data_IF_371269720407
#
_entry.id   IF_371269720407
#
_cell.length_a   1.000
_cell.length_b   1.000
_cell.length_c   1.000
_cell.angle_alpha   90.00
_cell.angle_beta   90.00
_cell.angle_gamma   90.00
#
_symmetry.space_group_name_H-M   'P 1'
#
loop_
_entity.id
_entity.type
_entity.pdbx_description
1 polymer ?
#
# COMPACT_ATOMS: atom_id res chain seq x y z
N UNK A 1 37.77 -28.43 -14.34
CA UNK A 1 37.03 -27.04 -14.06
C UNK A 1 37.58 -26.25 -13.67
N UNK A 2 37.92 -25.21 -14.93
CA UNK A 2 38.48 -23.82 -14.36
C UNK A 2 37.55 -22.91 -13.86
N UNK A 3 37.35 -21.76 -13.54
CA UNK A 3 37.02 -20.81 -13.27
C UNK A 3 37.12 -19.80 -14.48
N UNK A 4 36.12 -19.55 -15.42
CA UNK A 4 36.32 -18.29 -16.27
C UNK A 4 36.38 -17.24 -16.15
N UNK A 5 37.05 -16.88 -16.25
CA UNK A 5 37.09 -15.50 -16.24
C UNK A 5 36.36 -14.29 -17.54
N UNK A 6 35.65 -13.66 -17.63
CA UNK A 6 34.95 -13.31 -18.63
C UNK A 6 34.62 -11.38 -18.32
N UNK A 7 35.65 -11.07 -19.12
CA UNK A 7 35.66 -9.68 -19.10
C UNK A 7 33.93 -8.98 -19.32
N UNK A 8 33.49 -9.50 -20.72
CA UNK A 8 32.42 -8.92 -20.98
C UNK A 8 31.44 -10.58 -21.53
N UNK A 9 29.95 -11.18 -20.84
CA UNK A 9 29.44 -11.87 -22.02
C UNK A 9 28.20 -11.01 -22.35
N UNK A 10 28.18 -11.63 -23.60
CA UNK A 10 26.78 -11.43 -24.18
C UNK A 10 25.95 -12.61 -24.71
N UNK A 11 24.83 -12.38 -24.14
CA UNK A 11 23.93 -13.99 -24.18
C UNK A 11 22.78 -13.56 -24.86
N UNK A 12 22.47 -13.63 -26.10
CA UNK A 12 21.32 -13.89 -27.02
C UNK A 12 20.02 -14.89 -26.80
N UNK A 13 20.41 -15.33 -25.93
CA UNK A 13 19.27 -16.65 -25.40
C UNK A 13 18.96 -16.47 -23.69
N UNK A 14 17.99 -17.27 -23.25
CA UNK A 14 18.20 -18.12 -22.01
C UNK A 14 18.79 -18.25 -20.91
N UNK A 15 19.19 -17.81 -20.35
CA UNK A 15 20.35 -18.41 -18.77
C UNK A 15 19.67 -19.08 -18.22
N UNK A 16 19.82 -20.75 -18.16
CA UNK A 16 19.13 -21.57 -17.28
C UNK A 16 20.69 -21.61 -15.95
N UNK A 17 20.30 -20.79 -14.73
CA UNK A 17 21.60 -21.57 -13.61
C UNK A 17 20.74 -22.57 -12.57
N UNK A 18 21.31 -23.44 -12.80
CA UNK A 18 21.00 -24.64 -11.73
C UNK A 18 21.18 -24.16 -9.99
N UNK A 19 21.65 -23.66 -9.91
CA UNK A 19 22.71 -22.62 -8.53
C UNK A 19 22.14 -21.05 -8.34
N UNK A 20 22.96 -20.67 -7.86
CA UNK A 20 22.74 -19.05 -6.98
C UNK A 20 23.97 -18.57 -8.22
N UNK A 21 23.03 -17.45 -8.50
CA UNK A 21 23.96 -15.84 -9.03
C UNK A 21 23.90 -15.09 -7.85
N UNK A 22 25.40 -14.80 -7.88
CA UNK A 22 25.77 -13.48 -7.03
C UNK A 22 26.35 -12.33 -7.97
N UNK A 23 25.92 -11.89 -7.86
CA UNK A 23 26.33 -9.92 -8.64
C UNK A 23 26.46 -8.86 -7.56
N UNK A 24 27.68 -9.00 -7.70
CA UNK A 24 28.38 -7.46 -6.73
C UNK A 24 28.10 -6.18 -7.51
N UNK A 25 27.56 -6.46 -8.03
CA UNK A 25 27.16 -4.87 -8.85
C UNK A 25 25.71 -4.94 -8.95
N UNK A 26 24.80 -3.64 -9.56
CA UNK A 26 23.77 -3.62 -9.94
C UNK A 26 23.05 -4.42 -11.30
N UNK A 27 21.77 -5.16 -10.90
CA UNK A 27 20.92 -5.87 -11.90
C UNK A 27 20.16 -4.76 -12.55
N UNK A 28 20.20 -4.52 -13.94
CA UNK A 28 19.15 -3.85 -14.53
C UNK A 28 18.77 -4.62 -15.50
N UNK A 29 16.90 -4.42 -15.43
CA UNK A 29 16.49 -5.34 -16.59
C UNK A 29 15.14 -3.88 -17.42
N UNK A 30 15.30 -4.05 -18.70
CA UNK A 30 14.75 -3.11 -19.62
C UNK A 30 13.22 -3.60 -19.58
N UNK A 31 12.78 -4.92 -19.25
CA UNK A 31 11.06 -5.65 -19.52
C UNK A 31 11.01 -6.19 -17.89
N UNK A 32 11.07 -5.45 -16.77
CA UNK A 32 10.94 -6.17 -16.08
C UNK A 32 11.74 -7.25 -15.19
N UNK A 33 10.87 -7.83 -13.87
CA UNK A 33 11.53 -9.18 -13.44
C UNK A 33 10.23 -9.75 -12.31
N UNK A 34 10.36 -11.14 -12.42
CA UNK A 34 9.92 -11.87 -12.24
C UNK A 34 10.09 -12.51 -11.21
N UNK A 35 10.04 -12.85 -10.01
CA UNK A 35 10.93 -13.70 -9.18
C UNK A 35 9.89 -14.58 -8.37
N UNK A 36 9.93 -15.99 -8.42
CA UNK A 36 8.61 -16.73 -7.93
C UNK A 36 9.78 -17.91 -6.90
N UNK A 37 8.89 -18.31 -5.64
CA UNK A 37 8.95 -19.66 -5.06
C UNK A 37 8.12 -20.63 -5.17
N UNK A 38 8.46 -21.89 -5.30
CA UNK A 38 7.54 -22.76 -5.00
C UNK A 38 7.40 -23.40 -3.81
N UNK A 39 7.64 -22.63 -2.54
CA UNK A 39 7.56 -22.64 -1.40
C UNK A 39 6.84 -21.75 -0.39
N UNK A 40 6.79 -21.93 0.72
CA UNK A 40 6.84 -20.66 2.26
C UNK A 40 8.05 -20.03 2.58
N UNK A 41 9.14 -20.04 1.30
CA UNK A 41 10.71 -18.93 1.80
C UNK A 41 10.23 -17.52 1.36
N UNK A 42 10.75 -17.28 2.13
CA UNK A 42 10.34 -15.10 1.15
C UNK A 42 10.93 -15.22 -0.39
N UNK A 43 10.35 -14.58 -0.62
CA UNK A 43 10.09 -14.68 -2.43
C UNK A 43 11.58 -13.73 -2.87
N UNK A 44 11.48 -12.21 -1.89
CA UNK A 44 12.58 -11.21 -2.26
C UNK A 44 12.70 -10.95 -0.38
N UNK A 45 13.93 -10.62 -0.41
CA UNK A 45 14.61 -10.11 0.62
C UNK A 45 15.23 -8.94 0.41
N UNK A 46 15.01 -7.76 0.77
CA UNK A 46 15.66 -6.25 0.96
C UNK A 46 16.48 -6.66 2.18
N UNK A 47 17.92 -6.66 2.39
CA UNK A 47 18.64 -6.61 3.63
C UNK A 47 20.18 -5.54 3.43
N UNK A 48 19.89 -4.42 4.08
CA UNK A 48 20.94 -3.59 4.28
C UNK A 48 22.08 -4.73 5.40
N UNK A 49 23.32 -4.17 5.72
CA UNK A 49 23.94 -4.61 6.66
C UNK A 49 24.78 -3.25 6.98
N UNK A 50 24.26 -2.14 7.14
CA UNK A 50 24.85 -0.87 7.32
C UNK A 50 24.87 -0.03 8.62
N UNK A 51 25.75 -0.21 8.92
CA UNK A 51 26.00 -0.19 10.61
C UNK A 51 25.62 1.78 11.16
N UNK A 52 25.11 2.58 10.14
CA UNK A 52 25.24 3.85 10.30
C UNK A 52 23.75 4.24 10.53
N UNK A 53 23.40 5.22 11.12
CA UNK A 53 22.28 5.87 11.19
C UNK A 53 21.31 6.63 10.17
N UNK A 54 21.85 5.81 8.52
CA UNK A 54 21.32 6.54 7.70
C UNK A 54 20.21 5.49 7.07
N UNK A 55 18.98 5.78 6.15
CA UNK A 55 17.96 4.91 5.80
C UNK A 55 18.65 3.56 4.66
N UNK A 56 18.21 2.55 5.34
CA UNK A 56 18.37 1.46 4.00
C UNK A 56 17.24 0.29 5.35
N UNK A 57 17.44 -0.51 4.32
CA UNK A 57 16.90 -0.91 2.67
C UNK A 57 15.92 -0.20 2.09
N UNK A 58 16.08 0.15 1.02
CA UNK A 58 15.19 0.98 0.20
C UNK A 58 14.30 0.39 -0.90
N UNK A 59 12.98 0.12 -0.90
CA UNK A 59 11.90 -0.04 -2.17
C UNK A 59 11.80 1.69 -2.46
N UNK A 60 12.42 1.41 -3.60
CA UNK A 60 11.52 2.80 -4.35
C UNK A 60 11.03 2.42 -5.76
N UNK A 61 9.65 3.29 -5.72
CA UNK A 61 8.81 3.04 -6.54
C UNK A 61 9.00 4.36 -7.61
N UNK A 62 8.99 4.22 -8.61
CA UNK A 62 9.50 5.39 -9.62
C UNK A 62 9.34 5.32 -11.17
N UNK A 63 8.01 6.16 -11.53
CA UNK A 63 7.65 6.77 -12.73
C UNK A 63 8.87 8.15 -13.21
N UNK A 64 9.65 7.32 -13.83
CA UNK A 64 10.46 8.30 -14.82
C UNK A 64 9.21 8.66 -16.16
N UNK A 65 8.26 9.23 -15.80
CA UNK A 65 7.36 10.01 -17.54
C UNK A 65 8.41 11.01 -18.17
N UNK A 66 8.01 11.50 -19.62
CA UNK A 66 8.45 12.82 -19.90
C UNK A 66 7.78 13.08 -20.10
N UNK A 67 6.07 12.80 -20.00
CA UNK A 67 5.03 13.43 -20.16
C UNK A 67 3.97 13.14 -18.64
N UNK A 68 4.80 14.29 -17.69
CA UNK A 68 4.14 13.71 -16.18
C UNK A 68 2.80 14.26 -16.86
N UNK A 69 1.70 14.21 -16.05
CA UNK A 69 0.21 14.67 -15.77
C UNK A 69 -0.49 14.30 -14.67
N UNK A 70 -0.94 15.33 -14.00
CA UNK A 70 -2.45 15.22 -12.86
C UNK A 70 -3.35 14.04 -12.69
N UNK A 71 -3.35 13.42 -12.08
CA UNK A 71 -3.79 12.19 -12.14
C UNK A 71 -2.79 10.94 -12.47
N UNK A 72 -1.99 11.10 -12.84
CA UNK A 72 -0.54 9.89 -12.89
C UNK A 72 -0.57 8.90 -11.43
N UNK A 73 -0.60 7.65 -11.54
CA UNK A 73 -0.23 6.40 -10.31
C UNK A 73 1.11 6.61 -10.69
N UNK A 74 2.02 6.61 -9.51
CA UNK A 74 3.02 6.96 -9.45
C UNK A 74 3.54 5.44 -9.20
N UNK A 75 3.09 4.81 -8.18
CA UNK A 75 3.32 3.42 -8.33
C UNK A 75 2.24 2.32 -7.57
N UNK A 76 2.40 1.21 -7.37
CA UNK A 76 1.51 0.51 -6.82
C UNK A 76 1.79 -0.82 -6.22
N UNK A 77 1.30 -1.41 -4.80
CA UNK A 77 1.77 -2.28 -4.42
C UNK A 77 0.28 -3.28 -4.31
N UNK A 78 -0.06 -4.15 -4.78
CA UNK A 78 -0.99 -5.09 -5.08
C UNK A 78 -0.52 -6.26 -4.25
N UNK A 79 -1.80 -6.61 -3.37
CA UNK A 79 -1.74 -7.93 -2.64
C UNK A 79 -2.93 -8.74 -2.90
N UNK A 80 -2.37 -9.50 -4.15
CA UNK A 80 -3.40 -10.10 -4.67
C UNK A 80 -3.27 -11.84 -4.39
N UNK A 81 -4.56 -12.45 -4.35
CA UNK A 81 -4.64 -14.24 -4.46
C UNK A 81 -5.94 -14.49 -5.28
N UNK A 82 -6.23 -15.70 -5.01
CA UNK A 82 -7.65 -16.70 -5.49
C UNK A 82 -8.35 -16.51 -4.76
N UNK A 83 -9.56 -16.31 -5.31
CA UNK A 83 -11.09 -17.10 -4.56
C UNK A 83 -11.25 -18.57 -5.04
N UNK A 84 -12.30 -18.97 -4.26
CA UNK A 84 -12.61 -20.28 -4.51
C UNK A 84 -13.46 -20.67 -6.06
N UNK A 85 -13.46 -19.54 -6.93
CA UNK A 85 -13.78 -20.00 -8.54
C UNK A 85 -12.71 -19.39 -9.36
N UNK A 86 -11.01 -19.73 -8.48
CA UNK A 86 -9.67 -20.15 -9.40
C UNK A 86 -9.71 -17.96 -10.13
N UNK A 87 -10.66 -17.43 -9.65
CA UNK A 87 -10.54 -16.29 -10.08
C UNK A 87 -9.41 -15.30 -9.26
N UNK A 88 -8.34 -14.44 -9.92
CA UNK A 88 -7.55 -13.60 -9.60
C UNK A 88 -8.20 -12.27 -8.99
N UNK A 89 -7.70 -12.23 -7.50
CA UNK A 89 -8.34 -10.80 -6.95
C UNK A 89 -7.14 -10.23 -6.12
N UNK A 90 -7.62 -8.12 -6.15
CA UNK A 90 -6.93 -8.39 -5.14
C UNK A 90 -7.27 -7.65 -4.04
N UNK A 91 -6.86 -8.45 -2.82
CA UNK A 91 -7.16 -8.21 -1.68
C UNK A 91 -7.35 -6.86 -0.67
N UNK A 92 -5.78 -6.24 -1.11
CA UNK A 92 -5.02 -4.98 -0.70
C UNK A 92 -5.06 -3.93 -1.65
N UNK A 93 -4.87 -2.94 -1.91
CA UNK A 93 -3.54 -2.38 -1.89
C UNK A 93 -3.24 -0.96 -1.54
N UNK A 94 -1.89 -0.44 -1.58
CA UNK A 94 -1.19 1.05 -1.63
C UNK A 94 -1.15 1.38 -2.90
N UNK A 95 -1.38 2.83 -2.77
CA UNK A 95 -0.89 3.25 -4.89
C UNK A 95 -0.87 4.74 -4.19
N UNK A 96 -0.20 5.59 -4.71
CA UNK A 96 -0.26 6.60 -4.73
C UNK A 96 -0.26 7.76 -6.21
N UNK A 97 -1.57 8.23 -6.27
CA UNK A 97 -1.22 9.37 -7.46
C UNK A 97 -0.77 10.70 -6.69
N UNK A 98 -0.60 11.36 -8.44
CA UNK A 98 -0.28 13.10 -7.98
C UNK A 98 -1.60 13.45 -8.49
N UNK A 99 -1.63 14.78 -7.81
CA UNK A 99 -2.54 15.16 -8.29
C UNK A 99 -2.13 16.22 -8.77
N UNK A 100 -1.21 17.35 -8.63
CA UNK A 100 -0.88 18.19 -9.55
C UNK A 100 0.55 18.02 -9.80
N UNK A 101 1.32 17.51 -11.17
CA UNK A 101 2.46 17.92 -11.49
C UNK A 101 3.39 19.22 -11.46
N UNK A 102 2.53 20.58 -11.57
CA UNK A 102 3.40 21.86 -11.45
C UNK A 102 4.17 21.78 -10.61
N UNK A 103 5.64 22.09 -11.31
CA UNK A 103 6.70 22.63 -10.39
C UNK A 103 6.38 24.03 -9.17
N UNK A 104 6.57 23.22 -8.15
CA UNK A 104 6.74 24.14 -6.94
C UNK A 104 5.34 24.00 -6.31
N UNK A 105 4.53 23.28 -6.86
CA UNK A 105 2.98 22.78 -6.26
C UNK A 105 2.26 21.59 -5.88
N UNK A 106 3.45 20.97 -6.19
CA UNK A 106 3.37 19.75 -6.66
C UNK A 106 2.67 18.71 -5.92
N UNK A 107 1.58 18.05 -6.00
CA UNK A 107 0.58 17.51 -4.75
C UNK A 107 0.31 16.14 -4.81
N UNK A 108 -0.04 15.17 -3.93
CA UNK A 108 -0.27 14.03 -4.50
C UNK A 108 -0.72 12.94 -3.12
N UNK A 109 -1.81 11.99 -3.67
CA UNK A 109 -2.49 11.68 -2.51
C UNK A 109 -2.33 9.84 -2.33
N UNK A 110 -2.25 9.74 -0.91
CA UNK A 110 -1.97 8.26 -0.70
C UNK A 110 -2.91 7.48 -0.47
N UNK A 111 -3.31 6.15 -0.90
CA UNK A 111 -4.60 5.72 -0.77
C UNK A 111 -3.89 4.00 0.18
N UNK A 112 -4.53 3.87 0.93
CA UNK A 112 -4.60 2.12 1.64
C UNK A 112 -6.18 1.75 1.29
N UNK A 113 -6.17 0.84 0.39
CA UNK A 113 -7.11 0.16 -0.10
C UNK A 113 -7.59 -1.43 0.01
N UNK A 114 -8.78 -2.19 0.72
CA UNK A 114 -9.23 -3.14 0.86
C UNK A 114 -10.73 -3.74 0.20
N UNK A 115 -10.64 -5.17 -0.32
CA UNK A 115 -11.50 -5.78 -0.58
C UNK A 115 -12.95 -5.73 0.29
N UNK A 116 -13.57 -5.20 -0.30
CA UNK A 116 -15.03 -5.54 0.38
C UNK A 116 -16.35 -5.89 -0.82
N UNK A 117 -16.46 -7.11 -0.17
CA UNK A 117 -17.84 -7.69 -0.64
C UNK A 117 -17.57 -7.56 -2.43
N UNK A 118 -15.95 -7.88 -2.52
CA UNK A 118 -16.26 -8.39 -4.15
C UNK A 118 -15.41 -7.03 -4.86
N UNK A 119 -15.53 -6.17 -4.47
CA UNK A 119 -14.98 -4.64 -4.36
C UNK A 119 -13.98 -3.78 -3.52
N UNK A 120 -12.37 -3.41 -4.20
CA UNK A 120 -11.52 -2.80 -3.35
C UNK A 120 -12.12 -1.18 -3.22
N UNK A 121 -12.06 -1.75 -2.18
CA UNK A 121 -12.77 -0.24 -1.61
C UNK A 121 -11.63 0.88 -0.56
N UNK A 122 -11.71 1.99 -0.55
CA UNK A 122 -10.73 3.16 0.14
C UNK A 122 -11.17 2.79 1.82
N UNK A 123 -10.13 2.73 2.31
CA UNK A 123 -10.21 2.15 3.88
C UNK A 123 -9.25 3.97 4.42
N UNK A 124 -8.22 4.42 3.94
CA UNK A 124 -7.66 5.20 4.06
C UNK A 124 -7.13 5.92 2.74
N UNK A 125 -7.53 7.58 3.17
CA UNK A 125 -6.93 8.41 1.61
C UNK A 125 -6.60 9.71 2.52
N UNK A 126 -5.23 9.55 2.42
CA UNK A 126 -4.42 11.07 2.84
C UNK A 126 -4.39 11.81 1.05
N UNK A 127 -5.09 12.90 1.17
CA UNK A 127 -4.77 13.78 0.18
C UNK A 127 -3.52 15.09 1.31
N UNK A 128 -3.49 16.49 0.00
CA UNK A 128 -2.40 17.20 0.58
C UNK A 128 -3.31 18.32 2.31
N UNK A 129 -4.30 18.24 1.91
CA UNK A 129 -5.22 18.45 2.88
C UNK A 129 -5.93 18.40 4.07
N UNK A 130 -6.46 16.76 3.97
CA UNK A 130 -7.05 15.99 4.94
C UNK A 130 -6.42 14.73 5.04
N UNK A 131 -6.90 13.75 6.00
CA UNK A 131 -6.96 12.00 6.01
C UNK A 131 -8.19 12.03 6.11
N UNK A 132 -8.92 10.76 5.15
CA UNK A 132 -10.30 10.58 5.57
C UNK A 132 -10.23 8.88 5.72
N UNK A 133 -10.72 8.92 6.47
CA UNK A 133 -11.17 7.32 6.76
C UNK A 133 -12.54 6.91 5.93
N UNK A 134 -12.55 5.30 5.57
CA UNK A 134 -13.89 4.80 4.40
C UNK A 134 -14.14 6.14 3.34
N UNK A 135 -13.36 6.70 2.98
CA UNK A 135 -13.45 7.97 1.69
C UNK A 135 -15.17 7.47 0.95
N UNK A 136 -15.11 6.08 0.42
CA UNK A 136 -16.27 5.38 -0.01
C UNK A 136 -17.49 5.43 0.52
N UNK A 137 -18.31 6.01 1.34
CA UNK A 137 -18.94 5.93 2.21
C UNK A 137 -19.56 4.57 2.41
N UNK A 138 -18.78 3.39 3.09
CA UNK A 138 -19.29 2.29 3.15
C UNK A 138 -19.55 1.85 4.56
N UNK A 139 -20.09 0.97 4.24
CA UNK A 139 -20.73 0.48 5.85
C UNK A 139 -19.83 0.05 6.83
N UNK A 140 -18.38 0.64 7.09
CA UNK A 140 -17.75 0.56 7.60
C UNK A 140 -16.84 1.17 9.03
N UNK A 141 -16.77 0.39 10.31
CA UNK A 141 -16.21 1.02 11.24
C UNK A 141 -15.61 1.49 11.59
N UNK A 142 -15.10 2.58 12.02
CA UNK A 142 -13.42 3.25 12.81
C UNK A 142 -13.86 2.82 14.42
N UNK A 143 -12.60 1.94 14.94
CA UNK A 143 -12.63 1.90 16.02
C UNK A 143 -11.43 1.93 16.97
N UNK A 144 -11.41 2.97 18.05
CA UNK A 144 -9.95 2.76 19.17
C UNK A 144 -10.21 1.88 20.29
N UNK A 145 -9.75 1.42 19.91
CA UNK A 145 -9.25 0.59 21.61
C UNK A 145 -8.09 0.76 22.73
N UNK A 146 -8.39 0.61 23.77
CA UNK A 146 -7.16 0.68 24.63
C UNK A 146 -7.44 -0.46 25.44
N UNK A 147 -6.28 -0.52 26.25
CA UNK A 147 -6.45 -1.26 27.64
C UNK A 147 -7.60 -1.62 28.35
N UNK A 148 -8.04 -2.74 28.13
CA UNK A 148 -9.77 -2.61 28.55
C UNK A 148 -10.95 -2.60 27.76
N UNK A 149 -10.83 -1.65 26.81
CA UNK A 149 -12.06 -0.89 26.59
C UNK A 149 -12.05 -1.07 24.94
N UNK A 150 -13.19 -1.53 24.41
CA UNK A 150 -13.07 -2.35 22.84
C UNK A 150 -13.21 -1.36 22.32
N UNK A 151 -14.23 0.27 22.63
CA UNK A 151 -14.98 1.37 21.98
C UNK A 151 -14.28 2.63 22.96
N UNK A 152 -13.15 2.70 22.79
CA UNK A 152 -12.58 4.29 23.46
C UNK A 152 -13.17 5.34 22.37
N UNK A 153 -12.95 4.96 21.46
CA UNK A 153 -13.64 6.19 20.27
C UNK A 153 -14.33 5.05 19.19
N UNK A 154 -15.38 5.29 18.77
CA UNK A 154 -15.91 4.08 17.67
C UNK A 154 -17.39 5.18 16.81
N UNK A 155 -16.50 5.08 15.25
CA UNK A 155 -17.62 5.55 14.77
C UNK A 155 -18.38 4.71 13.70
N UNK A 156 -19.78 4.36 13.42
CA UNK A 156 -20.42 3.37 13.07
C UNK A 156 -20.74 3.77 11.88
N UNK A 157 -20.20 3.13 10.87
CA UNK A 157 -20.43 3.67 9.07
C UNK A 157 -21.95 3.07 8.90
N UNK A 158 -22.70 2.22 9.62
CA UNK A 158 -23.83 2.12 9.24
C UNK A 158 -25.03 2.36 9.78
N UNK A 159 -25.24 3.10 11.31
CA UNK A 159 -25.44 3.59 11.74
C UNK A 159 -25.81 5.33 11.71
N UNK A 160 -24.40 5.79 11.26
CA UNK A 160 -24.02 7.19 10.99
C UNK A 160 -23.53 7.73 12.72
N UNK A 161 -23.65 7.01 13.08
CA UNK A 161 -23.11 7.05 14.98
C UNK A 161 -21.27 7.07 15.42
N UNK A 162 -21.55 8.30 16.23
CA UNK A 162 -20.11 8.56 16.58
C UNK A 162 -19.99 8.20 18.80
N UNK A 163 -19.73 7.20 19.11
CA UNK A 163 -19.01 7.12 20.72
C UNK A 163 -18.20 6.60 20.82
N UNK A 164 -18.12 7.58 21.98
CA UNK A 164 -16.86 7.92 22.86
C UNK A 164 -17.02 7.15 24.36
N UNK A 165 -16.52 6.36 24.71
CA UNK A 165 -16.28 5.06 25.58
C UNK A 165 -17.17 4.66 25.60
N UNK A 166 -17.58 3.71 27.10
CA UNK A 166 -18.59 2.71 26.80
C UNK A 166 -19.94 3.37 27.79
N UNK A 167 -21.09 3.45 26.58
CA UNK A 167 -22.52 3.92 26.76
C UNK A 167 -22.54 5.46 26.59
N UNK A 168 -21.76 5.95 25.83
CA UNK A 168 -21.80 7.40 25.61
C UNK A 168 -22.26 7.72 24.03
N UNK A 169 -23.32 7.51 23.50
CA UNK A 169 -23.38 7.96 22.31
C UNK A 169 -23.93 9.65 21.76
N UNK A 170 -22.47 10.05 20.80
CA UNK A 170 -22.41 11.11 20.15
C UNK A 170 -23.44 11.55 18.90
N UNK A 171 -24.75 11.38 19.23
CA UNK A 171 -25.92 11.17 17.85
C UNK A 171 -25.47 13.09 17.26
N UNK A 172 -24.76 12.89 16.26
CA UNK A 172 -25.06 14.05 15.13
C UNK A 172 -26.35 14.07 14.69
N UNK A 173 -27.53 14.52 15.00
CA UNK A 173 -28.30 14.98 13.82
C UNK A 173 -28.42 15.90 12.86
N UNK A 174 -28.93 15.21 11.94
CA UNK A 174 -28.69 15.71 10.66
C UNK A 174 -29.70 17.46 10.74
N UNK A 175 -30.25 17.89 11.63
CA UNK A 175 -30.85 18.37 11.88
C UNK A 175 -30.68 20.34 12.24
N UNK A 176 -29.06 20.01 12.30
CA UNK A 176 -28.29 21.43 13.04
C UNK A 176 -28.66 21.88 14.32
N UNK A 177 -28.79 21.03 15.30
CA UNK A 177 -29.35 20.99 17.06
C UNK A 177 -27.79 19.80 17.45
N UNK A 178 -27.03 20.24 17.77
CA UNK A 178 -25.80 19.27 18.68
C UNK A 178 -26.29 19.52 19.81
N UNK A 179 -27.04 18.06 19.98
CA UNK A 179 -27.09 17.94 21.56
C UNK A 179 -25.90 17.46 22.53
N UNK A 180 -24.98 17.84 23.10
CA UNK A 180 -23.86 17.38 23.97
C UNK A 180 -25.05 17.00 25.39
N UNK A 181 -25.40 15.95 25.45
CA UNK A 181 -25.52 15.20 26.82
C UNK A 181 -24.73 14.68 27.66
N UNK A 182 -24.03 15.19 28.58
CA UNK A 182 -23.64 14.69 29.86
C UNK A 182 -24.51 13.81 30.64
N UNK A 183 -24.30 12.35 30.79
CA UNK A 183 -25.05 11.76 31.74
C UNK A 183 -24.34 11.51 33.37
#
# INVERSE_FOLDING_TARGET
DGTTNLDVVDIDGAVDMASTLQVDGAITSSAGATISTADNTDTLQLISTDADANIGPNLRLYRNSSSPADSDTIGVIDFEGRNDNSQDIIAARINVLVDDVSDGTEDATLFINTMLAGTVSSRIKMTPTETVLNDDSKDLDFRVETNGVTDALFVDGGNNNVQIGTGADFVTNTAGTSNFRAG
#
